data_IF_009006399893
#
_entry.id   IF_009006399893
#
_cell.length_a   1.000
_cell.length_b   1.000
_cell.length_c   1.000
_cell.angle_alpha   90.00
_cell.angle_beta   90.00
_cell.angle_gamma   90.00
#
_symmetry.space_group_name_H-M   'P 1'
#
loop_
_entity.id
_entity.type
_entity.pdbx_description
1 polymer ?
#
# COMPACT_ATOMS: atom_id res chain seq x y z
N UNK A 1 -13.46 6.86 -16.20
CA UNK A 1 -12.71 6.69 -14.52
C UNK A 1 -12.78 5.88 -13.85
N UNK A 2 -13.95 4.25 -13.98
CA UNK A 2 -14.10 3.52 -13.30
C UNK A 2 -12.88 2.49 -13.03
N UNK A 3 -12.00 2.11 -14.10
CA UNK A 3 -10.84 1.53 -13.65
C UNK A 3 -9.77 2.48 -12.47
N UNK A 4 -9.76 3.65 -12.72
CA UNK A 4 -9.13 4.60 -11.73
C UNK A 4 -9.51 4.60 -10.24
N UNK A 5 -10.70 4.16 -10.38
CA UNK A 5 -11.24 4.10 -9.74
C UNK A 5 -11.52 3.03 -8.35
N UNK A 6 -11.14 2.18 -9.18
CA UNK A 6 -10.80 0.95 -9.07
C UNK A 6 -9.37 0.76 -7.65
N UNK A 7 -8.33 1.62 -8.33
CA UNK A 7 -7.20 1.72 -8.31
C UNK A 7 -7.05 2.23 -6.66
N UNK A 8 -7.82 3.04 -6.55
CA UNK A 8 -7.70 4.17 -5.28
C UNK A 8 -8.60 2.92 -4.52
N UNK A 9 -9.48 2.32 -4.54
CA UNK A 9 -9.75 0.95 -3.76
C UNK A 9 -9.49 0.08 -3.10
N UNK A 10 -8.28 -0.53 -3.90
CA UNK A 10 -7.45 -1.86 -4.24
C UNK A 10 -6.20 -1.26 -3.31
N UNK A 11 -6.12 0.11 -3.09
CA UNK A 11 -4.66 0.74 -2.55
C UNK A 11 -4.99 0.00 -0.45
N UNK A 12 -6.05 0.40 -0.47
CA UNK A 12 -6.43 -0.08 1.21
C UNK A 12 -5.98 -1.35 1.15
N UNK A 13 -6.26 -2.43 0.28
CA UNK A 13 -5.57 -3.80 0.48
C UNK A 13 -4.24 -3.78 0.73
N UNK A 14 -3.81 -3.21 -0.64
CA UNK A 14 -1.84 -3.34 -0.20
C UNK A 14 -1.57 -2.98 0.71
N UNK A 15 -2.11 -1.38 1.59
CA UNK A 15 -2.00 -1.16 2.83
C UNK A 15 -1.99 -2.19 4.59
N UNK A 16 -3.25 -3.19 4.19
CA UNK A 16 -3.97 -3.91 4.82
C UNK A 16 -2.36 -5.23 4.74
N UNK A 17 -1.86 -5.52 3.78
CA UNK A 17 -1.27 -6.72 3.30
C UNK A 17 0.00 -6.31 4.04
N UNK A 18 0.49 -5.07 3.90
CA UNK A 18 1.40 -4.61 4.46
C UNK A 18 1.57 -4.58 6.08
N UNK A 19 0.92 -4.21 6.30
CA UNK A 19 0.36 -4.33 8.04
C UNK A 19 0.87 -5.87 8.57
N UNK A 20 -0.02 -7.06 7.81
CA UNK A 20 -0.02 -8.15 7.83
C UNK A 20 1.30 -8.81 7.82
N UNK A 21 2.05 -8.79 6.73
CA UNK A 21 3.31 -9.37 6.38
C UNK A 21 4.37 -8.60 7.32
N UNK A 22 4.07 -7.41 8.06
CA UNK A 22 5.09 -6.88 9.18
C UNK A 22 4.98 -7.53 10.38
N UNK A 23 3.62 -7.89 10.56
CA UNK A 23 3.14 -8.43 12.30
C UNK A 23 3.67 -10.27 12.12
N UNK A 24 3.79 -10.91 10.68
CA UNK A 24 4.01 -12.16 10.25
C UNK A 24 5.54 -12.05 10.63
N UNK A 25 6.38 -11.34 10.07
CA UNK A 25 7.73 -10.98 10.34
C UNK A 25 8.47 -10.83 11.64
N UNK A 26 7.83 -10.22 12.35
CA UNK A 26 7.85 -9.98 13.79
C UNK A 26 7.44 -11.37 14.45
N UNK A 27 6.52 -11.96 14.20
CA UNK A 27 6.61 -13.51 14.81
C UNK A 27 8.01 -14.71 14.39
N UNK A 28 8.26 -14.61 13.19
CA UNK A 28 9.32 -14.92 13.20
C UNK A 28 10.43 -14.82 13.42
N UNK A 29 10.52 -13.77 13.89
CA UNK A 29 11.68 -13.08 14.13
C UNK A 29 11.68 -13.27 16.33
N UNK A 30 10.96 -14.04 16.38
CA UNK A 30 10.83 -13.57 18.06
C UNK A 30 10.90 -15.14 17.86
N UNK A 31 10.08 -16.45 17.24
CA UNK A 31 10.54 -17.36 17.57
C UNK A 31 11.90 -17.89 16.71
N UNK A 32 12.50 -17.58 16.05
CA UNK A 32 13.97 -17.60 16.16
C UNK A 32 14.92 -16.47 15.29
N UNK A 33 15.73 -15.76 16.10
CA UNK A 33 16.65 -14.66 15.99
C UNK A 33 17.58 -15.09 14.82
N UNK A 34 17.98 -15.84 14.57
CA UNK A 34 18.24 -16.16 12.74
C UNK A 34 17.75 -15.66 11.71
N UNK A 35 16.40 -15.80 11.95
CA UNK A 35 15.41 -15.02 10.44
C UNK A 35 15.45 -13.68 10.38
N UNK A 36 15.84 -12.76 11.46
CA UNK A 36 15.65 -10.99 11.83
C UNK A 36 16.10 -10.43 10.74
N UNK A 37 17.39 -11.31 10.17
CA UNK A 37 18.21 -10.39 8.66
C UNK A 37 17.56 -10.73 7.63
N UNK A 38 16.84 -11.79 7.09
CA UNK A 38 15.88 -12.15 6.20
C UNK A 38 14.58 -11.23 6.47
N UNK A 39 14.10 -11.89 7.94
CA UNK A 39 12.25 -10.86 7.94
C UNK A 39 12.25 -9.41 7.29
N UNK A 40 13.63 -9.00 7.96
CA UNK A 40 13.77 -7.25 7.75
C UNK A 40 13.86 -6.97 6.08
N UNK A 41 15.20 -7.41 5.66
CA UNK A 41 14.88 -7.59 4.11
C UNK A 41 13.09 -7.30 3.34
N UNK A 42 12.64 -8.64 3.94
CA UNK A 42 11.08 -8.82 3.47
C UNK A 42 10.61 -7.20 3.70
N UNK A 43 10.41 -7.16 4.58
CA UNK A 43 9.62 -5.87 5.37
C UNK A 43 9.98 -4.73 4.63
N UNK A 44 11.25 -4.63 3.83
CA UNK A 44 11.34 -3.04 3.01
C UNK A 44 11.00 -3.89 1.62
N UNK A 45 11.06 -5.04 1.42
CA UNK A 45 10.26 -5.40 -0.14
C UNK A 45 8.59 -4.60 0.06
N UNK A 46 7.99 -5.33 1.04
CA UNK A 46 6.81 -4.97 1.24
C UNK A 46 6.29 -3.61 1.35
N UNK A 47 7.28 -2.58 1.96
CA UNK A 47 7.30 -1.49 1.88
C UNK A 47 7.77 -0.55 0.67
N UNK A 48 8.07 -1.52 -0.19
CA UNK A 48 8.66 -0.94 -1.40
C UNK A 48 7.41 -0.91 -2.53
N UNK A 49 6.20 -2.29 -2.07
CA UNK A 49 5.48 -2.44 -2.63
C UNK A 49 4.25 -1.37 -2.53
N UNK A 50 3.74 -1.22 -0.98
CA UNK A 50 3.00 -0.09 -0.66
C UNK A 50 3.57 1.33 -1.63
N UNK A 51 4.63 1.58 -1.51
CA UNK A 51 5.03 3.01 -2.00
C UNK A 51 4.34 2.86 -3.52
N UNK A 52 4.62 1.30 -4.50
CA UNK A 52 4.23 1.66 -5.68
C UNK A 52 2.93 1.68 -6.25
N UNK A 53 2.45 1.07 -5.27
CA UNK A 53 0.56 0.94 -4.93
C UNK A 53 0.51 2.80 -4.71
N UNK A 54 0.83 3.18 -3.79
CA UNK A 54 0.55 4.71 -3.67
C UNK A 54 0.68 5.22 -4.43
N UNK A 55 1.82 5.44 -5.53
CA UNK A 55 2.03 5.95 -7.03
C UNK A 55 1.23 5.67 -7.78
N UNK A 56 0.47 4.49 -8.03
CA UNK A 56 -0.32 4.06 -8.62
C UNK A 56 -1.95 4.70 -8.57
N UNK A 57 -2.14 4.88 -7.23
CA UNK A 57 -3.23 5.88 -6.57
C UNK A 57 -3.25 7.35 -7.10
N UNK A 58 -1.58 7.74 -6.83
CA UNK A 58 -1.69 9.35 -7.04
C UNK A 58 -2.07 9.57 -8.71
N UNK A 59 -1.82 8.36 -9.85
CA UNK A 59 -1.81 8.60 -11.15
C UNK A 59 -3.26 8.58 -11.33
N UNK A 60 -4.31 7.18 -10.55
CA UNK A 60 -5.34 7.19 -10.68
C UNK A 60 -6.56 8.05 -10.43
N UNK A 61 -6.06 8.88 -9.57
CA UNK A 61 -7.06 10.23 -8.99
C UNK A 61 -6.59 11.40 -10.02
N UNK A 62 -5.32 11.34 -10.23
CA UNK A 62 -5.54 12.52 -11.91
C UNK A 62 -6.26 12.14 -12.82
N UNK A 63 -6.24 10.76 -13.32
CA UNK A 63 -7.06 10.13 -14.05
C UNK A 63 -8.92 10.48 -13.50
N UNK A 64 -9.04 10.52 -12.79
CA UNK A 64 -10.54 10.79 -12.05
C UNK A 64 -10.91 12.23 -12.52
N UNK A 65 -9.47 12.87 -12.08
CA UNK A 65 -10.11 14.52 -11.89
C UNK A 65 -10.23 14.70 -13.65
N UNK A 66 -8.81 14.54 -14.33
CA UNK A 66 -9.27 14.62 -15.79
C UNK A 66 -10.25 14.45 -16.44
N UNK A 67 -10.89 13.04 -16.51
CA UNK A 67 -12.00 12.63 -16.89
C UNK A 67 -13.34 13.10 -16.42
N UNK A 68 -13.65 13.48 -14.98
CA UNK A 68 -14.98 13.73 -14.45
C UNK A 68 -14.89 14.92 -13.87
N UNK A 69 -13.40 15.63 -13.73
CA UNK A 69 -13.70 17.48 -13.10
C UNK A 69 -13.43 17.33 -11.57
N UNK A 70 -13.46 16.02 -11.14
CA UNK A 70 -13.50 16.16 -9.44
C UNK A 70 -12.23 15.43 -8.90
N UNK A 71 -11.51 16.46 -8.47
CA UNK A 71 -11.03 16.29 -6.96
C UNK A 71 -11.44 15.38 -5.68
N UNK A 72 -10.29 14.11 -6.36
CA UNK A 72 -10.90 12.94 -4.87
C UNK A 72 -9.56 12.50 -3.93
N UNK A 73 -8.26 13.82 -4.44
CA UNK A 73 -7.17 13.32 -3.23
C UNK A 73 -7.86 14.19 -1.88
N UNK A 74 -6.95 13.23 -1.09
CA UNK A 74 -6.84 13.61 0.03
C UNK A 74 -8.31 14.44 0.80
N UNK A 75 -9.62 13.43 0.24
CA UNK A 75 -11.12 14.34 0.48
C UNK A 75 -11.15 13.34 2.21
N UNK A 76 -10.62 12.27 2.93
CA UNK A 76 -10.25 12.27 4.34
C UNK A 76 -9.98 13.56 5.11
N UNK A 77 -11.10 14.54 5.21
CA UNK A 77 -10.75 15.56 6.35
C UNK A 77 -11.92 15.51 7.15
N UNK A 78 -11.23 14.81 8.76
CA UNK A 78 -12.17 14.88 9.96
C UNK A 78 -12.25 13.93 10.29
#
# INVERSE_FOLDING_TARGET
AALARKVCADDDFIDSLTHQIFRELLTYMIEDPHTISRAVRITFVAKYLERIADHATNVAELVVYLVEGKIIRHTTTT
#
